data_IF_433050478918
#
_entry.id   IF_433050478918
#
_cell.length_a   1.000
_cell.length_b   1.000
_cell.length_c   1.000
_cell.angle_alpha   90.00
_cell.angle_beta   90.00
_cell.angle_gamma   90.00
#
_symmetry.space_group_name_H-M   'P 1'
#
loop_
_entity.id
_entity.type
_entity.pdbx_description
1 polymer ?
#
# COMPACT_ATOMS: atom_id res chain seq x y z
N UNK A 1 5.37 -35.05 17.42
CA UNK A 1 3.98 -34.33 17.15
C UNK A 1 4.30 -32.97 16.70
N UNK A 2 4.62 -32.37 15.18
CA UNK A 2 5.21 -31.37 14.87
C UNK A 2 4.68 -30.24 15.01
N UNK A 3 5.42 -29.41 16.57
CA UNK A 3 4.85 -27.93 17.08
C UNK A 3 5.39 -27.16 16.12
N UNK A 4 3.97 -26.67 15.15
CA UNK A 4 3.81 -25.82 14.03
C UNK A 4 3.49 -24.70 14.71
N UNK A 5 4.23 -23.80 15.16
CA UNK A 5 3.88 -22.04 15.59
C UNK A 5 3.07 -21.56 14.25
N UNK A 6 1.60 -21.62 14.72
CA UNK A 6 0.61 -20.78 14.01
C UNK A 6 1.13 -19.38 13.84
N UNK A 7 1.94 -18.58 13.31
CA UNK A 7 2.21 -17.50 13.41
C UNK A 7 0.15 -16.79 12.59
N UNK A 8 0.30 -15.88 13.22
CA UNK A 8 -1.17 -14.70 12.60
C UNK A 8 -0.92 -14.28 11.44
N UNK A 9 -2.22 -14.04 10.73
CA UNK A 9 -2.02 -13.63 9.46
C UNK A 9 -1.86 -12.09 9.14
N UNK A 10 -2.19 -11.31 10.26
CA UNK A 10 -1.73 -10.20 10.17
C UNK A 10 -0.23 -10.27 10.58
N UNK A 11 0.23 -10.63 11.57
CA UNK A 11 1.83 -10.73 11.70
C UNK A 11 2.53 -11.01 10.51
N UNK A 12 2.46 -12.16 9.80
CA UNK A 12 2.84 -12.93 8.30
C UNK A 12 2.60 -12.04 7.40
N UNK A 13 1.11 -10.64 7.10
CA UNK A 13 1.48 -9.95 5.90
C UNK A 13 2.38 -8.84 6.56
N UNK A 14 2.33 -7.90 7.43
CA UNK A 14 3.71 -7.16 8.14
C UNK A 14 4.92 -7.27 7.70
N UNK A 15 5.13 -8.54 8.04
CA UNK A 15 7.00 -9.02 8.09
C UNK A 15 6.80 -8.74 6.11
N UNK A 16 5.94 -9.40 5.69
CA UNK A 16 6.13 -9.22 3.92
C UNK A 16 6.05 -7.75 3.50
N UNK A 17 5.12 -6.60 4.12
CA UNK A 17 5.60 -5.31 3.82
C UNK A 17 6.68 -4.72 4.06
N UNK A 18 7.31 -5.16 5.20
CA UNK A 18 8.73 -4.51 5.83
C UNK A 18 9.77 -5.03 5.03
N UNK A 19 9.24 -6.29 3.89
CA UNK A 19 10.80 -6.96 3.05
C UNK A 19 10.36 -6.04 1.87
N UNK A 20 9.02 -5.72 1.51
CA UNK A 20 8.86 -4.82 0.04
C UNK A 20 8.97 -3.54 0.45
N UNK A 21 8.79 -3.01 1.43
CA UNK A 21 9.70 -1.63 1.52
C UNK A 21 11.12 -1.53 1.90
N UNK A 22 11.90 -2.99 1.30
CA UNK A 22 13.16 -2.81 1.53
C UNK A 22 14.15 -3.83 2.53
N UNK A 23 13.72 -4.10 3.61
CA UNK A 23 14.04 -4.58 4.57
C UNK A 23 14.86 -5.81 4.25
N UNK A 24 15.85 -6.14 4.84
CA UNK A 24 16.67 -7.38 4.51
C UNK A 24 16.32 -8.77 5.41
N UNK A 25 16.19 -9.54 4.17
CA UNK A 25 15.54 -10.67 5.47
C UNK A 25 16.06 -11.35 6.23
N UNK A 26 17.37 -11.36 6.46
CA UNK A 26 17.74 -11.36 7.31
C UNK A 26 17.82 -10.80 8.31
N UNK A 27 18.00 -9.53 8.71
CA UNK A 27 17.57 -8.39 9.69
C UNK A 27 15.95 -8.88 10.20
N UNK A 28 14.91 -8.98 9.07
CA UNK A 28 13.71 -9.65 9.66
C UNK A 28 14.13 -11.25 10.20
N UNK A 29 14.18 -11.80 10.02
CA UNK A 29 14.52 -12.79 10.84
C UNK A 29 15.29 -13.31 11.95
N UNK A 30 16.29 -12.44 12.16
CA UNK A 30 17.01 -12.32 13.54
C UNK A 30 15.92 -11.23 14.46
N UNK A 31 15.45 -10.42 13.73
CA UNK A 31 14.47 -9.28 15.10
C UNK A 31 13.46 -9.84 14.86
N UNK A 32 12.46 -10.58 14.45
CA UNK A 32 11.05 -11.18 14.77
C UNK A 32 11.46 -12.62 14.66
N UNK A 33 12.49 -13.56 15.46
CA UNK A 33 12.69 -14.97 15.36
C UNK A 33 12.22 -15.88 14.49
N UNK A 34 11.90 -15.61 13.25
CA UNK A 34 11.50 -16.32 12.37
C UNK A 34 12.33 -17.03 11.35
N UNK A 35 11.83 -18.00 10.60
CA UNK A 35 12.92 -18.61 10.08
C UNK A 35 13.09 -18.03 8.80
N UNK A 36 13.98 -17.86 8.04
CA UNK A 36 13.95 -17.48 6.28
C UNK A 36 13.19 -18.22 5.63
N UNK A 37 13.28 -19.64 5.93
CA UNK A 37 12.47 -20.22 5.25
C UNK A 37 10.65 -20.08 4.83
N UNK A 38 10.39 -19.60 6.27
CA UNK A 38 8.89 -18.98 6.30
C UNK A 38 8.61 -18.28 5.55
N UNK A 39 9.91 -16.80 5.99
CA UNK A 39 9.37 -15.30 5.69
C UNK A 39 9.17 -15.53 3.98
N UNK A 40 10.56 -16.58 3.18
CA UNK A 40 10.23 -16.33 1.90
C UNK A 40 8.71 -17.38 1.47
N UNK A 41 8.23 -18.30 2.40
CA UNK A 41 7.03 -18.65 2.14
C UNK A 41 5.91 -17.92 1.80
N UNK A 42 5.97 -16.90 2.99
CA UNK A 42 5.39 -15.81 3.11
C UNK A 42 5.27 -14.63 1.87
N UNK A 43 6.26 -14.65 1.73
CA UNK A 43 6.83 -13.48 0.20
C UNK A 43 5.69 -14.07 -0.61
N UNK A 44 6.62 -15.14 -0.90
CA UNK A 44 5.71 -15.72 -2.24
C UNK A 44 4.31 -15.81 -1.84
N UNK A 45 3.63 -16.11 -1.20
CA UNK A 45 2.05 -16.30 -0.69
C UNK A 45 1.61 -15.00 -0.92
N UNK A 46 1.80 -13.98 -0.27
CA UNK A 46 1.38 -12.81 -0.14
C UNK A 46 1.81 -11.82 -1.25
N UNK A 47 2.71 -12.04 -2.16
CA UNK A 47 2.93 -11.29 -2.90
C UNK A 47 2.03 -11.28 -4.59
N UNK A 48 1.61 -12.66 -4.61
CA UNK A 48 0.79 -12.65 -5.47
C UNK A 48 -0.80 -12.30 -4.94
N UNK A 49 -0.86 -12.81 -4.02
CA UNK A 49 -2.65 -12.15 -3.56
C UNK A 49 -2.44 -10.58 -3.02
N UNK A 50 -1.40 -9.80 -2.92
CA UNK A 50 -1.49 -8.54 -2.88
C UNK A 50 -1.12 -7.62 -3.84
N UNK A 51 -0.42 -8.06 -4.67
CA UNK A 51 -0.52 -7.30 -6.09
C UNK A 51 -1.88 -7.05 -6.50
N UNK A 52 -2.91 -7.99 -6.82
CA UNK A 52 -4.08 -8.11 -6.90
C UNK A 52 -4.62 -7.10 -6.05
N UNK A 53 -4.89 -6.99 -4.47
CA UNK A 53 -5.60 -6.37 -4.26
C UNK A 53 -4.90 -4.69 -3.76
N UNK A 54 -3.61 -4.70 -4.00
CA UNK A 54 -2.99 -3.25 -3.96
C UNK A 54 -3.34 -2.53 -5.30
N UNK A 55 -3.20 -3.08 -6.41
CA UNK A 55 -3.90 -3.02 -7.82
C UNK A 55 -5.36 -1.71 -7.77
N UNK A 56 -6.40 -2.94 -7.11
CA UNK A 56 -7.65 -2.49 -6.60
C UNK A 56 -7.90 -1.42 -5.54
N UNK A 57 -7.09 -1.28 -4.96
CA UNK A 57 -6.89 -0.32 -3.83
C UNK A 57 -6.67 0.99 -4.16
N UNK A 58 -4.88 0.72 -5.10
CA UNK A 58 -4.75 2.05 -6.09
C UNK A 58 -5.51 2.68 -7.03
N UNK A 59 -6.32 2.02 -7.64
CA UNK A 59 -7.40 2.34 -8.50
C UNK A 59 -8.79 3.16 -8.13
N UNK A 60 -9.05 2.70 -6.95
CA UNK A 60 -10.09 3.16 -6.07
C UNK A 60 -9.52 4.96 -5.35
N UNK A 61 -7.98 4.62 -4.95
CA UNK A 61 -7.45 5.70 -4.40
C UNK A 61 -7.04 6.84 -5.57
N UNK A 62 -6.71 6.20 -6.65
CA UNK A 62 -6.52 7.13 -8.23
C UNK A 62 -8.06 7.80 -8.58
N UNK A 63 -8.64 7.26 -8.64
CA UNK A 63 -9.70 7.55 -9.09
C UNK A 63 -10.72 8.74 -8.40
N UNK A 64 -10.52 8.36 -7.24
CA UNK A 64 -11.25 9.56 -5.86
C UNK A 64 -10.35 10.73 -5.84
N UNK A 65 -8.52 10.27 -6.26
CA UNK A 65 -7.94 11.64 -6.65
C UNK A 65 -8.35 12.32 -7.42
N UNK A 66 -8.65 11.61 -8.69
CA UNK A 66 -8.50 12.31 -9.77
C UNK A 66 -10.40 12.92 -9.80
N UNK A 67 -11.66 12.57 -9.10
CA UNK A 67 -12.31 13.53 -8.64
C UNK A 67 -11.97 14.68 -7.70
N UNK A 68 -11.37 14.55 -7.00
CA UNK A 68 -10.97 15.52 -6.23
C UNK A 68 -10.07 16.80 -6.82
N UNK A 69 -8.99 16.29 -7.79
CA UNK A 69 -8.45 17.36 -8.95
C UNK A 69 -9.61 17.92 -9.89
N UNK A 70 -10.73 17.46 -10.17
CA UNK A 70 -11.25 17.53 -11.36
C UNK A 70 -12.40 18.76 -10.54
N UNK A 71 -12.66 18.77 -9.17
CA UNK A 71 -13.42 19.90 -8.83
C UNK A 71 -13.03 20.74 -8.19
N UNK A 72 -11.26 20.43 -7.87
CA UNK A 72 -10.44 22.06 -7.79
C UNK A 72 -9.86 22.99 -8.70
N UNK A 73 -10.27 22.13 -10.04
CA UNK A 73 -9.99 22.40 -11.55
C UNK A 73 -11.02 23.49 -11.69
N UNK A 74 -12.41 23.01 -11.44
CA UNK A 74 -13.66 23.97 -11.64
C UNK A 74 -13.51 24.98 -10.69
N UNK A 75 -13.37 24.70 -9.14
CA UNK A 75 -13.47 26.31 -8.50
C UNK A 75 -12.54 27.08 -8.73
N UNK A 76 -10.91 26.57 -8.96
CA UNK A 76 -9.98 27.69 -9.61
C UNK A 76 -10.42 28.67 -11.17
N UNK A 77 -11.53 27.92 -11.76
CA UNK A 77 -12.16 28.58 -12.75
C UNK A 77 -13.06 29.23 -12.69
N UNK A 78 -13.92 28.90 -11.68
CA UNK A 78 -14.86 30.27 -11.46
C UNK A 78 -14.11 31.00 -10.47
N UNK A 79 -13.19 30.86 -9.55
CA UNK A 79 -12.50 31.71 -9.15
C UNK A 79 -12.14 32.96 -10.17
N UNK A 80 -11.41 32.59 -10.75
CA UNK A 80 -10.49 33.45 -11.81
C UNK A 80 -11.49 33.70 -12.86
N UNK A 81 -12.50 33.13 -13.45
CA UNK A 81 -13.71 34.12 -14.05
C UNK A 81 -14.07 35.18 -13.04
N UNK A 82 -14.43 35.08 -11.70
CA UNK A 82 -15.35 36.12 -10.62
C UNK A 82 -13.71 36.85 -11.00
N UNK A 83 -12.62 37.02 -10.18
CA UNK A 83 -11.31 37.68 -10.45
C UNK A 83 -11.00 38.61 -11.92
N UNK A 84 -11.84 38.12 -12.88
CA UNK A 84 -11.28 38.57 -14.48
C UNK A 84 -12.66 39.79 -14.37
N UNK A 85 -13.59 39.37 -14.10
CA UNK A 85 -14.66 40.62 -13.67
C UNK A 85 -14.29 41.40 -13.04
N UNK A 86 -14.07 41.41 -11.77
CA UNK A 86 -13.49 42.33 -10.70
C UNK A 86 -12.73 43.04 -10.79
N UNK A 87 -11.38 42.48 -12.03
CA UNK A 87 -10.27 43.77 -12.87
C UNK A 87 -10.27 44.36 -13.86
N UNK A 88 -11.37 44.02 -14.72
CA UNK A 88 -11.76 44.49 -16.21
C UNK A 88 -12.62 45.98 -15.49
#
# INVERSE_FOLDING_TARGET
>A
MSNYKKYDIHFKKYLVNLYLDGKSPAALCEEYFVSKTALYRWIKQYSEIDNDLQKIIEDKQLKELQRQKAILEEEMRILTKAIALFTS
#
